data_IF_408488516106
#
_entry.id   IF_408488516106
#
_cell.length_a   1.000
_cell.length_b   1.000
_cell.length_c   1.000
_cell.angle_alpha   90.00
_cell.angle_beta   90.00
_cell.angle_gamma   90.00
#
_symmetry.space_group_name_H-M   'P 1'
#
loop_
_entity.id
_entity.type
_entity.pdbx_description
1 polymer ?
#
# COMPACT_ATOMS: atom_id res chain seq x y z
N UNK A 1 15.18 -18.93 3.54
CA UNK A 1 14.16 -18.46 1.91
C UNK A 1 14.10 -17.16 1.30
N UNK A 2 14.58 -16.47 0.60
CA UNK A 2 14.94 -15.08 -0.03
C UNK A 2 13.55 -14.53 -0.26
N UNK A 3 13.14 -13.45 -0.23
CA UNK A 3 12.49 -12.72 -0.23
C UNK A 3 11.88 -12.88 -1.84
N UNK A 4 10.49 -13.10 -2.06
CA UNK A 4 10.40 -13.39 -3.60
C UNK A 4 10.57 -12.00 -4.47
N UNK A 5 10.97 -11.02 -3.78
CA UNK A 5 10.77 -9.08 -4.31
C UNK A 5 12.62 -9.28 -4.56
N UNK A 6 12.48 -8.91 -5.17
CA UNK A 6 14.43 -8.10 -5.52
C UNK A 6 14.07 -6.30 -5.55
N UNK A 7 15.18 -5.81 -4.83
CA UNK A 7 15.04 -4.05 -4.62
C UNK A 7 15.49 -3.95 -6.59
N UNK A 8 14.91 -3.05 -6.91
CA UNK A 8 14.74 -2.29 -8.30
C UNK A 8 13.83 -3.08 -9.54
N UNK A 9 13.00 -4.31 -8.75
CA UNK A 9 12.48 -4.90 -9.55
C UNK A 9 10.92 -4.19 -9.49
N UNK A 10 10.40 -4.25 -11.05
CA UNK A 10 8.91 -3.51 -11.25
C UNK A 10 7.96 -4.47 -11.42
N UNK A 11 7.04 -4.67 -10.96
CA UNK A 11 5.85 -4.73 -10.80
C UNK A 11 4.31 -4.33 -11.16
N UNK A 12 3.34 -4.90 -11.32
CA UNK A 12 2.17 -4.46 -11.93
C UNK A 12 0.93 -5.32 -11.15
N UNK A 13 0.39 -4.40 -10.08
CA UNK A 13 -0.54 -4.86 -9.08
C UNK A 13 -1.64 -4.97 -9.61
N UNK A 14 -2.31 -6.05 -10.21
CA UNK A 14 -3.74 -6.33 -10.98
C UNK A 14 -4.60 -6.15 -10.54
N UNK A 15 -4.69 -6.18 -8.84
CA UNK A 15 -5.87 -6.40 -8.09
C UNK A 15 -6.28 -5.07 -7.59
N UNK A 16 -7.50 -4.54 -7.08
CA UNK A 16 -7.41 -3.93 -6.60
C UNK A 16 -7.10 -4.47 -5.02
N UNK A 17 -6.91 -3.58 -4.08
CA UNK A 17 -6.24 -3.92 -2.39
C UNK A 17 -6.65 -2.81 -1.23
N UNK A 18 -7.42 -3.33 -0.64
CA UNK A 18 -7.50 -2.81 0.63
C UNK A 18 -6.30 -2.34 1.09
N UNK A 19 -5.88 -1.10 2.16
CA UNK A 19 -4.39 -0.54 2.59
C UNK A 19 -4.95 0.40 3.88
N UNK A 20 -4.35 0.25 4.35
CA UNK A 20 -4.68 1.25 5.89
C UNK A 20 -3.34 2.28 5.81
N UNK A 21 -3.67 3.43 5.98
CA UNK A 21 -2.74 4.72 6.24
C UNK A 21 -2.06 4.48 7.92
N UNK A 22 -2.82 3.39 9.10
CA UNK A 22 -2.45 3.52 10.14
C UNK A 22 -1.93 2.38 10.86
N UNK A 23 -0.55 2.48 11.51
CA UNK A 23 0.13 1.04 11.97
C UNK A 23 -0.56 0.01 12.76
N UNK A 24 -0.87 1.00 13.63
CA UNK A 24 -1.90 -0.04 15.09
C UNK A 24 -2.98 -0.62 14.08
N UNK A 25 -3.52 -0.64 13.60
CA UNK A 25 -5.13 -1.38 12.90
C UNK A 25 -3.87 -2.95 12.25
N UNK A 26 -2.59 -2.87 11.89
CA UNK A 26 -1.69 -4.18 11.44
C UNK A 26 -1.66 -4.76 12.23
N UNK A 27 -1.48 -4.76 13.66
CA UNK A 27 -1.86 -5.72 15.11
C UNK A 27 -2.70 -6.36 15.15
N UNK A 28 -3.91 -6.07 14.49
CA UNK A 28 -5.19 -7.32 14.60
C UNK A 28 -5.04 -8.02 13.96
N UNK A 29 -5.22 -9.52 13.90
CA UNK A 29 -5.06 -10.65 13.32
C UNK A 29 -5.23 -10.73 12.03
N UNK A 30 -6.84 -10.20 11.78
CA UNK A 30 -7.65 -10.07 10.45
C UNK A 30 -6.90 -9.64 8.99
N UNK A 31 -5.65 -8.73 9.42
CA UNK A 31 -4.47 -8.01 8.75
C UNK A 31 -2.82 -8.34 8.38
N UNK A 32 -2.10 -8.19 9.23
CA UNK A 32 -0.95 -8.63 9.50
C UNK A 32 -0.78 -9.51 10.46
N UNK A 33 -1.02 -9.45 11.93
CA UNK A 33 -1.15 -10.64 12.76
C UNK A 33 0.22 -10.73 13.50
N UNK A 34 0.11 -11.68 14.50
CA UNK A 34 1.92 -11.76 15.11
C UNK A 34 2.32 -12.93 14.52
N UNK A 35 1.44 -14.00 13.90
CA UNK A 35 2.20 -15.16 13.61
C UNK A 35 2.08 -15.62 12.15
N UNK A 36 2.72 -16.53 12.03
CA UNK A 36 3.05 -17.04 10.35
C UNK A 36 3.53 -16.34 9.22
N UNK A 37 4.09 -17.18 8.81
CA UNK A 37 4.96 -16.11 7.40
C UNK A 37 4.03 -15.34 6.55
N UNK A 38 4.72 -14.05 6.74
CA UNK A 38 3.69 -12.98 6.55
C UNK A 38 4.90 -11.77 5.94
N UNK A 39 4.42 -10.63 4.73
CA UNK A 39 4.97 -10.12 4.58
C UNK A 39 3.72 -8.62 4.51
N UNK A 40 4.65 -7.54 4.63
CA UNK A 40 4.19 -5.87 4.50
C UNK A 40 4.78 -5.61 3.72
N UNK A 41 3.70 -5.16 2.87
CA UNK A 41 4.36 -3.98 1.78
C UNK A 41 4.35 -3.18 2.34
N UNK A 42 5.18 -1.82 2.63
CA UNK A 42 4.98 -0.33 2.82
C UNK A 42 5.18 0.45 1.47
N UNK A 43 3.64 0.83 0.94
CA UNK A 43 3.74 1.74 -0.30
C UNK A 43 3.73 2.87 -0.40
N UNK A 44 4.46 3.38 -1.18
CA UNK A 44 4.25 4.72 -1.35
C UNK A 44 3.40 4.80 -2.72
N UNK A 45 2.61 5.59 -2.82
CA UNK A 45 1.17 5.69 -3.44
C UNK A 45 0.72 6.73 -3.36
N UNK A 46 0.67 6.79 -4.84
CA UNK A 46 0.18 8.20 -5.42
C UNK A 46 -1.76 8.34 -6.07
N UNK A 47 -1.82 7.40 -6.15
CA UNK A 47 -3.16 6.95 -6.64
C UNK A 47 -4.39 6.28 -5.77
N UNK A 48 -3.96 5.96 -4.90
CA UNK A 48 -4.96 5.70 -3.52
C UNK A 48 -5.81 6.31 -3.33
N UNK A 49 -7.17 6.11 -3.05
CA UNK A 49 -8.33 6.46 -2.51
C UNK A 49 -8.70 6.70 -0.80
N UNK A 50 -8.46 7.51 -0.19
CA UNK A 50 -9.11 7.14 0.84
C UNK A 50 -10.89 7.30 0.84
N UNK A 51 -11.41 6.34 1.41
CA UNK A 51 -12.80 5.39 1.35
C UNK A 51 -13.08 5.16 2.52
N UNK A 52 -11.99 5.85 3.86
CA UNK A 52 -12.83 5.66 5.32
C UNK A 52 -14.35 5.77 5.53
N UNK A 53 -14.70 7.25 4.62
CA UNK A 53 -16.40 7.68 5.07
C UNK A 53 -16.80 6.71 4.51
N UNK A 54 -16.91 5.41 3.73
CA UNK A 54 -17.94 4.70 2.77
C UNK A 54 -17.19 2.85 3.15
N UNK A 55 -15.98 2.98 3.93
CA UNK A 55 -15.89 1.98 4.67
C UNK A 55 -17.21 1.21 6.23
N UNK A 56 -17.03 -0.11 5.79
CA UNK A 56 -18.21 -0.53 7.10
C UNK A 56 -17.01 -0.47 8.49
N UNK A 57 -15.81 -0.17 7.98
CA UNK A 57 -14.55 -0.14 9.45
C UNK A 57 -14.14 1.13 9.76
N UNK A 58 -14.63 2.59 9.39
CA UNK A 58 -14.41 4.01 9.93
C UNK A 58 -13.10 3.86 10.62
N UNK A 59 -12.74 3.21 11.41
CA UNK A 59 -11.68 3.56 12.13
C UNK A 59 -9.99 2.59 11.30
N UNK A 60 -10.44 2.37 10.57
CA UNK A 60 -8.90 1.31 9.87
C UNK A 60 -8.55 2.36 9.04
N UNK A 61 -9.25 3.92 8.61
CA UNK A 61 -8.07 4.49 7.54
C UNK A 61 -7.70 4.24 6.77
N UNK A 62 -9.45 3.29 6.05
CA UNK A 62 -8.81 2.37 4.73
C UNK A 62 -8.93 3.33 3.50
N UNK A 63 -7.55 2.58 2.69
CA UNK A 63 -7.22 3.36 1.71
C UNK A 63 -7.27 2.25 0.32
N UNK A 64 -8.29 2.48 -0.56
CA UNK A 64 -8.40 1.44 -1.43
C UNK A 64 -7.19 1.70 -2.71
N UNK A 65 -6.38 0.79 -3.21
CA UNK A 65 -5.03 0.88 -3.76
C UNK A 65 -6.03 0.30 -5.21
N UNK A 66 -5.67 0.98 -6.63
CA UNK A 66 -6.30 0.44 -7.76
C UNK A 66 -5.68 -0.43 -8.36
N UNK A 67 -6.63 -1.34 -9.21
CA UNK A 67 -5.96 -1.94 -9.86
C UNK A 67 -5.18 -1.89 -11.17
N UNK A 68 -3.97 -2.51 -11.56
CA UNK A 68 -3.27 -2.14 -12.49
C UNK A 68 -2.17 -0.86 -12.35
N UNK A 69 -1.81 -0.50 -11.05
CA UNK A 69 -0.68 0.03 -11.10
C UNK A 69 0.78 -0.87 -10.88
N UNK A 70 1.66 0.55 -11.30
CA UNK A 70 2.78 -0.01 -11.27
C UNK A 70 4.00 0.55 -10.28
N UNK A 71 4.87 -0.58 -9.43
CA UNK A 71 5.49 -0.39 -8.48
C UNK A 71 6.87 -0.51 -8.29
N UNK A 72 7.70 -0.20 -8.08
CA UNK A 72 9.34 -0.24 -7.87
C UNK A 72 9.47 -1.41 -6.81
N UNK A 73 10.07 -2.21 -6.55
CA UNK A 73 10.80 -2.26 -5.06
C UNK A 73 11.66 -2.14 -4.63
N UNK A 74 11.57 -0.91 -3.67
CA UNK A 74 12.96 0.13 -2.97
C UNK A 74 13.30 -0.40 -2.09
N UNK A 75 12.94 -1.84 -1.33
CA UNK A 75 14.00 -2.05 -0.57
C UNK A 75 13.60 -3.29 0.12
N UNK A 76 13.96 -4.18 0.40
CA UNK A 76 13.43 -5.21 1.50
C UNK A 76 14.37 -5.44 2.28
N UNK A 77 13.19 -5.43 3.64
CA UNK A 77 14.04 -6.13 5.25
C UNK A 77 13.41 -7.41 5.43
N UNK A 78 14.61 -8.36 5.80
CA UNK A 78 13.44 -9.03 7.09
C UNK A 78 13.13 -8.97 8.49
N UNK A 79 12.63 -8.88 9.25
CA UNK A 79 12.48 -8.82 10.58
C UNK A 79 12.07 -9.98 11.25
N UNK A 80 13.16 -10.96 10.72
CA UNK A 80 12.83 -12.14 11.81
C UNK A 80 12.82 -13.31 10.70
N UNK A 81 12.63 -14.76 11.19
CA UNK A 81 12.15 -15.57 10.42
C UNK A 81 11.23 -15.59 9.52
N UNK A 82 9.97 -15.24 9.95
CA UNK A 82 8.51 -15.33 9.26
C UNK A 82 7.70 -14.06 8.78
N UNK A 83 8.63 -12.75 9.17
CA UNK A 83 8.15 -11.64 8.50
C UNK A 83 9.20 -10.50 7.84
N UNK A 84 8.32 -10.21 6.69
CA UNK A 84 9.16 -9.54 5.79
C UNK A 84 8.70 -8.56 5.56
N UNK A 85 9.14 -7.15 5.17
CA UNK A 85 8.78 -5.69 4.72
C UNK A 85 9.47 -5.46 3.68
N UNK A 86 8.54 -5.43 2.56
CA UNK A 86 8.59 -5.10 0.91
C UNK A 86 8.36 -3.92 1.29
N UNK A 87 9.30 -2.84 1.07
CA UNK A 87 8.91 -1.18 0.39
C UNK A 87 8.50 -1.21 -1.26
N UNK A 88 7.62 -0.40 -1.74
CA UNK A 88 7.00 -0.18 -3.02
C UNK A 88 6.92 1.46 -3.12
N UNK A 89 7.45 1.94 -4.14
CA UNK A 89 7.44 3.11 -4.89
C UNK A 89 5.99 3.13 -6.16
N UNK A 90 5.22 3.69 -6.37
CA UNK A 90 4.21 4.04 -7.23
C UNK A 90 4.64 4.52 -8.12
N UNK A 91 5.13 4.15 -9.44
CA UNK A 91 5.57 4.77 -10.86
C UNK A 91 4.71 4.98 -11.47
N UNK A 92 4.73 5.82 -12.95
CA UNK A 92 3.84 5.74 -13.74
C UNK A 92 3.58 4.35 -14.50
N UNK A 93 2.43 4.25 -14.61
CA UNK A 93 2.00 2.91 -15.06
C UNK A 93 1.89 2.98 -16.89
N UNK A 94 2.44 2.08 -17.60
CA UNK A 94 2.39 2.07 -18.96
C UNK A 94 0.50 1.59 -19.08
N UNK A 95 -0.10 1.08 -18.44
CA UNK A 95 -1.60 0.88 -18.66
C UNK A 95 -2.29 1.17 -17.11
N UNK A 96 -3.28 2.33 -17.72
CA UNK A 96 -3.93 2.82 -16.45
C UNK A 96 -5.39 2.18 -16.78
N UNK A 97 -5.77 1.29 -15.90
CA UNK A 97 -7.44 0.94 -16.02
C UNK A 97 -8.25 1.38 -15.82
N UNK A 98 -8.16 2.71 -14.92
CA UNK A 98 -8.98 4.04 -14.78
C UNK A 98 -8.27 5.17 -14.55
N UNK A 99 -8.49 6.33 -15.25
CA UNK A 99 -7.92 7.50 -15.25
C UNK A 99 -8.58 8.24 -13.97
N UNK A 100 -7.53 8.20 -12.74
CA UNK A 100 -7.95 9.15 -11.11
C UNK A 100 -7.93 10.49 -11.21
N UNK A 101 -7.15 11.03 -12.52
CA UNK A 101 -6.95 12.48 -12.04
C UNK A 101 -5.78 12.97 -11.19
N UNK A 102 -5.26 14.05 -11.17
CA UNK A 102 -4.23 14.77 -10.25
C UNK A 102 -5.35 14.70 -9.16
N UNK A 103 -4.86 13.89 -7.80
CA UNK A 103 -5.33 14.57 -6.36
C UNK A 103 -5.17 15.77 -5.63
N UNK A 104 -6.06 16.38 -6.05
CA UNK A 104 -6.42 17.93 -5.41
C UNK A 104 -6.21 17.40 -3.68
N UNK A 105 -5.14 17.40 -3.48
CA UNK A 105 -5.75 17.48 -1.97
C UNK A 105 -6.36 18.86 -1.74
N UNK A 106 -7.69 19.26 -1.15
CA UNK A 106 -8.07 19.73 -0.55
C UNK A 106 -7.83 20.20 0.72
N UNK A 107 -7.38 21.68 1.15
CA UNK A 107 -6.91 22.08 2.36
C UNK A 107 -7.94 21.93 3.05
N UNK A 108 -8.49 20.76 4.64
CA UNK A 108 -9.61 21.09 5.08
C UNK A 108 -9.54 22.56 6.01
N UNK A 109 -10.56 23.28 5.17
CA UNK A 109 -10.57 24.90 5.89
C UNK A 109 -11.28 24.46 7.33
N UNK A 110 -10.19 24.62 8.48
CA UNK A 110 -10.50 25.02 9.90
C UNK A 110 -9.70 26.04 10.50
N UNK A 111 -10.29 26.78 11.20
CA UNK A 111 -10.03 27.99 11.26
C UNK A 111 -8.44 28.39 12.50
N UNK A 112 -7.22 28.95 12.16
CA UNK A 112 -6.80 29.94 12.88
C UNK A 112 -5.35 29.46 13.02
N UNK A 113 -4.43 30.05 12.42
CA UNK A 113 -3.63 30.49 13.44
C UNK A 113 -2.16 30.00 13.86
N UNK A 114 -0.81 29.48 12.89
CA UNK A 114 0.06 30.05 13.23
C UNK A 114 1.56 30.01 11.96
N UNK A 115 2.25 30.77 11.65
CA UNK A 115 3.29 30.16 10.69
C UNK A 115 4.35 29.50 11.32
N UNK A 116 4.62 28.08 9.93
CA UNK A 116 6.12 27.60 10.23
C UNK A 116 5.87 27.17 8.56
N UNK A 117 6.90 27.12 8.11
CA UNK A 117 7.19 26.32 6.54
C UNK A 117 7.67 24.83 6.75
N UNK A 118 6.92 23.97 6.39
CA UNK A 118 7.71 22.75 6.00
C UNK A 118 7.19 22.22 5.17
N UNK A 119 7.17 21.93 3.78
CA UNK A 119 7.03 21.21 2.75
C UNK A 119 6.98 19.48 3.45
N UNK A 120 5.84 19.02 3.89
CA UNK A 120 5.45 18.07 4.62
C UNK A 120 5.01 17.45 3.31
N UNK A 121 5.98 16.35 2.19
CA UNK A 121 5.13 15.20 1.66
C UNK A 121 4.48 14.28 2.11
N UNK A 122 3.38 14.43 2.17
CA UNK A 122 2.58 13.09 2.94
C UNK A 122 3.06 11.99 1.82
N UNK A 123 3.52 10.90 2.64
CA UNK A 123 3.91 9.82 2.46
C UNK A 123 2.91 9.22 2.77
N UNK A 124 2.16 8.61 1.85
CA UNK A 124 1.22 7.75 1.84
C UNK A 124 1.66 6.17 1.85
N UNK A 125 1.74 6.21 3.42
CA UNK A 125 2.42 4.43 3.76
C UNK A 125 0.78 3.16 3.74
N UNK A 126 0.59 2.59 2.21
CA UNK A 126 -0.33 1.71 1.93
C UNK A 126 -0.01 0.29 2.08
N UNK A 127 -0.51 -0.16 3.04
CA UNK A 127 0.28 -1.79 3.52
C UNK A 127 -0.97 -2.67 2.69
N UNK A 128 -0.63 -3.48 1.99
CA UNK A 128 -1.41 -4.50 1.72
C UNK A 128 -0.95 -5.81 2.13
N UNK A 129 -1.75 -6.86 2.85
CA UNK A 129 -1.10 -8.18 2.92
C UNK A 129 -1.90 -8.63 1.93
N UNK A 130 -0.45 -9.37 0.67
CA UNK A 130 -1.24 -10.27 0.01
C UNK A 130 0.04 -11.96 0.54
N UNK A 131 -0.96 -12.61 0.94
CA UNK A 131 -0.78 -14.44 0.76
C UNK A 131 -0.12 -14.42 -0.66
N UNK A 132 0.56 -14.90 -1.30
CA UNK A 132 0.87 -15.31 -2.89
C UNK A 132 1.62 -16.43 -2.00
N UNK A 133 0.16 -17.74 -2.41
CA UNK A 133 0.95 -18.92 -2.05
C UNK A 133 1.13 -19.74 -3.80
N UNK A 134 2.88 -19.21 -4.46
CA UNK A 134 2.53 -20.13 -5.74
C UNK A 134 2.96 -20.74 -5.44
N UNK A 135 2.02 -21.68 -5.46
CA UNK A 135 1.89 -23.33 -5.83
C UNK A 135 1.20 -24.13 -7.05
N UNK A 136 0.69 -22.67 -7.95
CA UNK A 136 -0.01 -23.38 -9.04
C UNK A 136 0.45 -23.13 -10.33
N UNK A 137 1.27 -24.35 -11.08
CA UNK A 137 1.75 -23.78 -12.06
C UNK A 137 1.40 -24.40 -13.39
N UNK A 138 0.77 -23.08 -13.95
CA UNK A 138 0.39 -23.43 -15.12
C UNK A 138 -1.14 -23.12 -15.46
N UNK A 139 -1.90 -22.31 -16.40
CA UNK A 139 -2.70 -23.13 -17.34
C UNK A 139 -4.53 -21.83 -17.10
N UNK A 140 -5.02 -21.05 -17.43
CA UNK A 140 -5.93 -20.69 -17.09
C UNK A 140 -6.28 -20.83 -18.53
N UNK A 141 -7.73 -21.17 -18.88
CA UNK A 141 -8.73 -20.65 -19.83
C UNK A 141 -9.51 -20.56 -18.62
#
# INVERSE_FOLDING_TARGET
MQSAYKTGEKIIWWGFSSCTSQLNVLSNDQFLGSTGVRTLFNIDCKTGKDIQKHSAFPRESEILLPAARCFEVVACLRQGPDMNIVQLEEIDSPVKLIDLGPQNIVPSTGASGSKSNATTTSVATSMSTMNINKNSTGKLL
#
